data_IF_380910993914
#
_entry.id   IF_380910993914
#
_cell.length_a   1.000
_cell.length_b   1.000
_cell.length_c   1.000
_cell.angle_alpha   90.00
_cell.angle_beta   90.00
_cell.angle_gamma   90.00
#
_symmetry.space_group_name_H-M   'P 1'
#
loop_
_entity.id
_entity.type
_entity.pdbx_description
1 polymer ?
#
# COMPACT_ATOMS: atom_id res chain seq x y z
N UNK A 1 -3.69 25.30 10.25
CA UNK A 1 -3.85 23.85 9.90
C UNK A 1 -2.49 23.41 10.21
N UNK A 2 -1.60 23.36 9.77
CA UNK A 2 -0.06 23.28 10.35
C UNK A 2 -0.17 22.85 11.86
N UNK A 3 -0.55 23.76 13.22
CA UNK A 3 -0.23 23.56 14.26
C UNK A 3 -1.29 22.59 14.69
N UNK A 4 -2.78 22.42 14.22
CA UNK A 4 -3.67 21.53 14.83
C UNK A 4 -3.02 19.75 14.46
N UNK A 5 -1.86 20.20 13.01
CA UNK A 5 -1.83 18.85 13.20
C UNK A 5 -0.53 18.20 14.03
N UNK A 6 0.16 19.44 14.30
CA UNK A 6 1.53 19.22 15.17
C UNK A 6 0.73 18.81 16.92
N UNK A 7 -0.72 19.16 16.99
CA UNK A 7 -1.28 19.04 18.42
C UNK A 7 -1.95 17.53 18.34
N UNK A 8 -2.10 17.54 17.13
CA UNK A 8 -2.67 15.67 17.21
C UNK A 8 -1.84 14.66 17.38
N UNK A 9 -0.49 15.37 16.65
CA UNK A 9 1.00 14.27 16.56
C UNK A 9 1.09 14.36 18.08
N UNK A 10 1.02 15.25 18.62
CA UNK A 10 1.12 15.16 20.37
C UNK A 10 0.48 14.18 21.03
N UNK A 11 -0.53 15.05 20.97
CA UNK A 11 -1.72 13.81 21.29
C UNK A 11 -1.80 12.71 21.60
N UNK A 12 -1.24 12.38 20.28
CA UNK A 12 -1.34 10.44 19.90
C UNK A 12 -0.22 10.53 20.31
N UNK A 13 0.75 10.99 20.78
CA UNK A 13 2.31 10.53 21.52
C UNK A 13 1.92 10.26 23.29
N UNK A 14 1.24 11.15 23.40
CA UNK A 14 0.84 10.65 25.12
C UNK A 14 0.18 9.70 25.64
N UNK A 15 -0.28 8.49 24.45
CA UNK A 15 -0.95 7.43 24.78
C UNK A 15 -0.07 5.88 24.86
N UNK A 16 1.06 6.40 24.74
CA UNK A 16 2.13 4.83 24.44
C UNK A 16 2.68 4.52 25.86
N UNK A 17 1.79 3.93 26.59
CA UNK A 17 2.50 2.79 27.69
C UNK A 17 2.20 1.33 26.42
N UNK A 18 3.03 0.65 25.85
CA UNK A 18 3.00 -0.95 26.15
C UNK A 18 3.47 -1.47 24.35
N UNK A 19 3.37 0.09 23.01
CA UNK A 19 3.16 -0.02 21.87
C UNK A 19 3.78 -1.16 21.33
N UNK A 20 5.35 -1.21 21.50
CA UNK A 20 6.69 -1.96 21.07
C UNK A 20 6.36 -3.31 21.67
N UNK A 21 6.86 -3.91 20.93
CA UNK A 21 7.00 -6.02 20.94
C UNK A 21 8.60 -5.95 21.22
N UNK A 22 8.02 -7.19 22.34
CA UNK A 22 9.73 -7.30 22.99
C UNK A 22 10.39 -8.02 21.73
N UNK A 23 12.18 -7.81 22.08
CA UNK A 23 12.76 -7.91 21.14
C UNK A 23 12.99 -9.55 20.96
N UNK A 24 12.87 -10.27 19.51
CA UNK A 24 13.22 -11.74 19.31
C UNK A 24 11.68 -12.04 19.44
N UNK A 25 10.54 -11.50 19.16
CA UNK A 25 8.95 -12.29 19.10
C UNK A 25 8.71 -11.68 17.60
N UNK A 26 7.38 -12.45 17.21
CA UNK A 26 6.65 -12.51 16.10
C UNK A 26 5.18 -12.11 16.56
N UNK A 27 4.89 -11.00 15.21
CA UNK A 27 3.54 -10.74 15.57
C UNK A 27 2.92 -11.02 14.23
N UNK A 28 1.42 -11.38 13.72
CA UNK A 28 0.74 -10.99 12.85
C UNK A 28 -0.30 -9.94 12.67
N UNK A 29 -0.30 -9.02 11.76
CA UNK A 29 -1.31 -8.05 11.81
C UNK A 29 -2.04 -8.15 10.48
N UNK A 30 -3.28 -8.78 10.91
CA UNK A 30 -4.09 -8.77 9.38
C UNK A 30 -4.73 -7.27 9.65
N UNK A 31 -4.73 -6.70 8.17
CA UNK A 31 -5.13 -5.23 7.46
C UNK A 31 -5.93 -5.18 6.84
N UNK A 32 -6.52 -4.39 6.52
CA UNK A 32 -7.32 -3.42 5.85
C UNK A 32 -7.61 -2.42 5.35
N UNK A 33 -7.82 -1.71 4.04
CA UNK A 33 -7.67 -0.16 3.77
C UNK A 33 -7.71 -0.39 2.31
N UNK A 34 -7.45 1.25 2.08
CA UNK A 34 -7.55 1.75 0.79
C UNK A 34 -6.47 2.14 0.09
N UNK A 35 -6.45 1.95 -1.53
CA UNK A 35 -5.30 2.10 -2.34
C UNK A 35 -5.77 3.96 -2.89
N UNK A 36 -4.82 4.49 -3.09
CA UNK A 36 -5.41 5.82 -4.42
C UNK A 36 -4.39 5.36 -5.36
N UNK A 37 -4.17 4.63 -6.50
CA UNK A 37 -3.36 4.36 -7.62
C UNK A 37 -3.78 4.88 -8.82
N UNK A 38 -2.41 5.50 -9.91
CA UNK A 38 -2.49 5.97 -10.83
C UNK A 38 -1.53 5.32 -11.58
N UNK A 39 -0.99 5.48 -12.82
CA UNK A 39 -0.14 4.94 -13.51
C UNK A 39 0.71 6.74 -14.38
N UNK A 40 2.09 6.20 -14.20
CA UNK A 40 2.80 7.34 -14.29
C UNK A 40 3.04 7.39 -15.74
N UNK A 41 3.43 8.59 -16.05
CA UNK A 41 3.17 8.76 -17.68
C UNK A 41 2.45 8.78 -18.57
N UNK A 42 1.11 8.82 -18.01
CA UNK A 42 -0.26 9.10 -18.40
C UNK A 42 -1.01 10.53 -17.70
N UNK A 43 -1.70 11.18 -18.94
CA UNK A 43 -2.81 12.16 -17.52
C UNK A 43 -3.88 11.52 -17.10
N UNK A 44 -4.05 10.31 -17.03
CA UNK A 44 -5.28 9.63 -16.15
C UNK A 44 -4.94 9.86 -14.67
N UNK A 45 -6.25 10.13 -13.86
CA UNK A 45 -6.53 10.34 -12.52
C UNK A 45 -6.11 9.08 -11.66
N UNK A 46 -6.48 9.43 -10.08
CA UNK A 46 -6.31 8.42 -9.21
C UNK A 46 -7.53 7.56 -9.16
N UNK A 47 -7.56 5.92 -9.12
CA UNK A 47 -8.49 5.32 -8.98
C UNK A 47 -8.36 4.94 -7.42
N UNK A 48 -9.22 5.06 -6.71
CA UNK A 48 -9.91 4.18 -5.49
C UNK A 48 -9.77 2.80 -5.48
N UNK A 49 -9.06 2.07 -4.47
CA UNK A 49 -8.76 0.53 -4.30
C UNK A 49 -9.36 0.10 -2.99
N UNK A 50 -9.51 -0.82 -2.86
CA UNK A 50 -9.58 -1.88 -2.00
C UNK A 50 -8.16 -2.47 -1.48
N UNK A 51 -7.47 -2.36 -0.26
CA UNK A 51 -6.42 -3.47 0.39
C UNK A 51 -6.67 -4.60 1.04
N UNK A 52 -6.47 -5.81 1.32
CA UNK A 52 -6.53 -6.30 2.29
C UNK A 52 -5.43 -7.14 2.27
N UNK A 53 -5.50 -7.81 3.88
CA UNK A 53 -3.81 -8.86 3.78
C UNK A 53 -3.41 -8.90 4.96
N UNK A 54 -2.46 -9.24 5.52
CA UNK A 54 -1.42 -9.62 6.43
C UNK A 54 0.38 -9.35 6.73
N UNK A 55 0.63 -8.72 7.71
CA UNK A 55 1.85 -8.45 7.82
C UNK A 55 2.16 -9.49 8.91
N UNK A 56 3.65 -10.56 8.85
CA UNK A 56 4.33 -11.11 9.55
C UNK A 56 5.49 -10.45 10.19
N UNK A 57 5.55 -9.87 11.53
CA UNK A 57 6.88 -9.02 11.79
C UNK A 57 7.36 -9.38 13.04
N UNK A 58 8.78 -9.48 12.62
CA UNK A 58 10.08 -10.04 13.71
C UNK A 58 10.32 -8.81 14.14
N UNK A 59 10.96 -8.55 15.57
CA UNK A 59 10.96 -7.44 16.16
C UNK A 59 13.01 -8.15 16.74
N UNK A 60 13.91 -7.43 15.78
CA UNK A 60 15.08 -7.79 15.77
C UNK A 60 15.98 -7.24 16.85
N UNK A 61 15.17 -6.01 16.85
CA UNK A 61 16.06 -4.75 18.33
C UNK A 61 15.03 -3.62 18.48
N UNK A 62 15.12 -3.23 20.01
CA UNK A 62 13.98 -2.46 20.04
C UNK A 62 13.72 -1.48 19.36
N UNK A 63 14.53 -1.01 18.23
CA UNK A 63 14.01 -0.06 17.31
C UNK A 63 13.75 -0.40 16.16
N UNK A 64 14.25 -1.71 15.73
CA UNK A 64 14.12 -2.11 14.34
C UNK A 64 13.52 -3.32 13.92
N UNK A 65 12.77 -3.87 13.49
CA UNK A 65 11.57 -4.88 13.16
C UNK A 65 11.95 -5.22 11.63
N UNK A 66 11.75 -6.35 11.02
CA UNK A 66 11.37 -6.68 9.69
C UNK A 66 9.69 -7.23 9.39
N UNK A 67 9.45 -6.67 8.37
CA UNK A 67 8.09 -7.21 8.39
C UNK A 67 8.26 -8.02 6.80
N UNK A 68 7.47 -8.81 6.54
CA UNK A 68 6.85 -9.81 5.44
C UNK A 68 5.36 -9.61 5.12
N UNK A 69 4.80 -9.14 4.33
CA UNK A 69 3.12 -9.11 4.20
C UNK A 69 2.88 -9.71 2.97
N UNK A 70 1.13 -10.33 2.57
CA UNK A 70 0.99 -10.82 1.52
C UNK A 70 -0.03 -9.81 1.81
N UNK A 71 -1.20 -9.17 0.51
CA UNK A 71 -1.79 -8.44 0.70
C UNK A 71 -2.79 -8.41 -0.84
N UNK A 72 -4.01 -8.66 -0.98
CA UNK A 72 -4.86 -8.41 -2.21
C UNK A 72 -5.23 -6.83 -2.39
N UNK A 73 -4.59 -6.61 -3.35
CA UNK A 73 -4.63 -5.11 -3.64
C UNK A 73 -5.00 -4.50 -4.93
N UNK A 74 -6.32 -3.59 -4.91
CA UNK A 74 -6.78 -3.14 -5.90
C UNK A 74 -6.49 -1.69 -6.64
N UNK A 75 -5.75 -1.75 -8.01
CA UNK A 75 -5.31 -0.52 -8.23
C UNK A 75 -5.34 -0.26 -9.26
N UNK A 76 -4.65 0.64 -10.23
CA UNK A 76 -5.11 1.05 -11.76
C UNK A 76 -5.38 2.80 -11.66
N UNK A 77 -5.96 2.86 -12.63
CA UNK A 77 -5.63 5.02 -13.22
C UNK A 77 -7.28 4.62 -13.64
N UNK A 78 -8.01 5.59 -13.27
CA UNK A 78 -9.51 6.32 -14.01
C UNK A 78 -9.05 7.74 -14.80
N UNK A 79 -9.89 7.66 -15.53
CA UNK A 79 -9.60 8.99 -16.38
C UNK A 79 -11.47 9.22 -17.13
N UNK A 80 -11.95 10.62 -16.84
CA UNK A 80 -13.03 11.48 -17.27
C UNK A 80 -13.01 12.29 -18.57
N UNK A 81 -13.25 12.05 -19.87
CA UNK A 81 -13.20 12.37 -20.75
C UNK A 81 -14.14 12.48 -21.76
N UNK A 82 -15.01 14.02 -21.82
CA UNK A 82 -16.01 13.99 -22.90
C UNK A 82 -17.22 13.00 -22.55
N UNK A 83 -17.40 12.94 -21.49
CA UNK A 83 -18.60 12.43 -20.63
C UNK A 83 -18.54 10.65 -21.24
N UNK A 84 -16.88 10.06 -20.98
CA UNK A 84 -16.53 8.36 -21.32
C UNK A 84 -15.93 8.27 -19.86
N UNK A 85 -16.28 7.75 -18.87
CA UNK A 85 -15.21 7.56 -18.14
C UNK A 85 -14.27 5.95 -18.39
N UNK A 86 -13.25 6.01 -18.14
CA UNK A 86 -11.99 4.66 -19.15
C UNK A 86 -11.69 4.63 -17.28
N UNK A 87 -11.61 3.68 -17.06
CA UNK A 87 -10.68 2.81 -15.79
C UNK A 87 -10.41 1.61 -16.28
N UNK A 88 -8.71 1.68 -15.80
CA UNK A 88 -8.28 0.34 -15.71
C UNK A 88 -8.15 0.00 -14.15
N UNK A 89 -8.64 -0.99 -14.70
CA UNK A 89 -8.44 -2.45 -13.15
C UNK A 89 -7.26 -3.08 -13.21
N UNK A 90 -6.52 -3.32 -12.22
CA UNK A 90 -5.17 -3.98 -12.07
C UNK A 90 -5.69 -3.96 -10.64
N UNK A 91 -5.78 -6.02 -10.35
CA UNK A 91 -5.86 -6.49 -9.31
C UNK A 91 -4.43 -7.36 -9.08
N UNK A 92 -3.88 -6.82 -8.09
CA UNK A 92 -2.43 -7.93 -7.52
C UNK A 92 -2.51 -8.54 -6.12
N UNK A 93 -1.63 -9.84 -6.07
CA UNK A 93 -1.00 -9.79 -4.97
C UNK A 93 0.43 -9.31 -4.59
N UNK A 94 0.70 -8.11 -3.77
CA UNK A 94 1.42 -8.00 -3.21
C UNK A 94 2.66 -8.22 -2.01
N UNK A 95 3.60 -8.35 -2.23
CA UNK A 95 4.25 -9.43 -1.38
C UNK A 95 5.65 -8.25 -0.74
N UNK A 96 4.96 -6.86 0.54
CA UNK A 96 5.83 -6.51 0.64
C UNK A 96 7.06 -7.02 1.65
N UNK A 97 8.65 -6.12 1.53
CA UNK A 97 9.75 -6.85 3.04
C UNK A 97 10.01 -5.39 3.45
N UNK A 98 9.85 -5.15 4.20
CA UNK A 98 9.97 -3.79 5.15
C UNK A 98 10.70 -4.10 6.12
N UNK A 99 12.05 -3.14 6.05
CA UNK A 99 12.28 -2.52 7.54
C UNK A 99 11.78 -1.93 7.87
N UNK A 100 11.30 -1.75 9.45
CA UNK A 100 10.92 -0.86 10.00
C UNK A 100 11.97 -0.29 11.45
N UNK A 101 11.83 1.10 11.07
CA UNK A 101 12.37 1.70 12.13
C UNK A 101 11.73 2.96 13.16
N UNK A 102 11.80 2.33 14.62
CA UNK A 102 11.03 2.73 15.15
C UNK A 102 11.62 4.65 15.63
N UNK A 103 10.84 5.40 15.29
CA UNK A 103 11.60 6.56 16.11
C UNK A 103 10.95 6.98 17.07
N UNK A 104 10.71 6.54 17.80
CA UNK A 104 9.53 7.02 18.79
C UNK A 104 8.95 5.41 19.29
N UNK A 105 8.57 5.06 20.73
CA UNK A 105 7.27 4.25 20.51
C UNK A 105 6.20 4.18 19.74
N UNK A 106 5.84 2.99 19.41
CA UNK A 106 4.86 3.02 18.27
C UNK A 106 4.85 4.01 16.67
N UNK A 107 5.31 4.99 17.08
CA UNK A 107 6.13 5.18 15.48
C UNK A 107 7.08 4.53 14.62
N UNK A 108 6.73 3.69 13.69
CA UNK A 108 7.57 3.52 12.43
C UNK A 108 8.05 3.77 11.57
N UNK A 109 8.99 4.79 11.10
CA UNK A 109 9.38 4.88 9.48
C UNK A 109 9.55 3.41 8.67
N UNK A 110 9.05 3.31 7.60
CA UNK A 110 9.35 2.08 6.88
C UNK A 110 9.67 1.90 5.67
N UNK A 111 10.60 1.25 4.55
CA UNK A 111 11.00 1.31 3.96
C UNK A 111 11.81 -0.23 3.09
N UNK A 112 11.31 -0.60 2.12
CA UNK A 112 11.44 -1.65 1.79
C UNK A 112 11.49 -2.12 -0.02
N UNK A 113 11.05 -3.28 -0.39
CA UNK A 113 10.71 -3.97 -1.60
C UNK A 113 9.34 -4.35 -1.78
N UNK A 114 8.35 -4.55 -2.68
CA UNK A 114 7.81 -4.80 -2.84
C UNK A 114 7.11 -5.58 -4.57
N UNK A 115 7.67 -6.89 -4.40
CA UNK A 115 6.89 -7.64 -5.72
C UNK A 115 5.38 -7.63 -5.73
N UNK A 116 5.37 -7.39 -6.76
CA UNK A 116 3.19 -7.35 -7.42
C UNK A 116 3.27 -8.50 -7.95
N UNK A 117 2.82 -9.51 -7.95
CA UNK A 117 2.17 -10.75 -8.82
C UNK A 117 0.60 -10.19 -9.46
N UNK A 118 0.15 -9.66 -10.36
CA UNK A 118 -0.95 -9.40 -11.51
C UNK A 118 -2.13 -10.60 -11.06
N UNK A 119 -3.11 -10.18 -11.02
CA UNK A 119 -3.68 -11.00 -11.26
C UNK A 119 -4.89 -10.95 -12.20
N UNK A 120 -5.07 -9.70 -12.63
CA UNK A 120 -6.57 -9.33 -13.03
C UNK A 120 -6.09 -7.44 -13.87
N UNK A 121 -6.08 -7.15 -15.83
CA UNK A 121 -5.58 -6.38 -16.01
C UNK A 121 -6.83 -5.98 -16.97
N UNK A 122 -7.54 -5.22 -16.66
CA UNK A 122 -8.75 -5.17 -17.32
C UNK A 122 -9.33 -3.65 -17.66
N UNK A 123 -9.22 -2.76 -18.45
CA UNK A 123 -10.18 -1.75 -19.28
C UNK A 123 -11.52 -1.65 -18.93
N UNK A 124 -12.35 -0.83 -18.09
CA UNK A 124 -13.39 -1.05 -18.35
C UNK A 124 -13.90 0.53 -18.78
N UNK A 125 -15.04 0.74 -20.25
CA UNK A 125 -15.15 2.49 -20.89
C UNK A 125 -16.34 2.41 -20.36
N UNK A 126 -17.00 3.59 -19.72
CA UNK A 126 -18.41 3.70 -19.23
C UNK A 126 -19.11 4.82 -19.99
N UNK A 127 -19.67 4.57 -21.12
CA UNK A 127 -20.56 6.06 -21.68
C UNK A 127 -22.02 6.11 -21.57
N UNK A 128 -22.43 7.32 -20.64
CA UNK A 128 -24.36 7.09 -21.10
C UNK A 128 -25.15 5.55 -20.36
N UNK A 129 -24.39 5.00 -19.43
CA UNK A 129 -25.17 4.13 -18.60
C UNK A 129 -24.49 2.74 -19.13
N UNK A 130 -23.70 2.64 -20.28
CA UNK A 130 -23.23 1.00 -21.26
C UNK A 130 -21.95 1.15 -20.72
N UNK A 131 -21.64 -0.09 -20.04
CA UNK A 131 -20.35 -0.13 -19.90
C UNK A 131 -19.65 -1.46 -20.62
N UNK A 132 -18.33 -1.29 -21.05
CA UNK A 132 -17.73 -2.77 -22.21
C UNK A 132 -16.60 -2.70 -20.90
N UNK A 133 -15.88 -4.11 -20.97
CA UNK A 133 -14.66 -4.04 -20.34
C UNK A 133 -13.62 -5.22 -21.57
N UNK A 134 -12.68 -4.68 -21.52
CA UNK A 134 -11.74 -5.52 -22.13
C UNK A 134 -10.54 -6.18 -21.58
N UNK A 135 -9.79 -7.03 -21.96
CA UNK A 135 -8.58 -7.41 -21.32
C UNK A 135 -7.43 -7.03 -21.89
N UNK A 136 -6.40 -6.30 -21.04
CA UNK A 136 -5.59 -5.10 -21.93
C UNK A 136 -4.34 -6.47 -22.15
N UNK A 137 -3.75 -6.44 -23.41
CA UNK A 137 -2.38 -6.81 -23.92
C UNK A 137 -1.66 -6.74 -23.62
N UNK A 138 -0.79 -7.83 -23.90
CA UNK A 138 1.02 -7.44 -23.48
C UNK A 138 1.22 -6.71 -21.84
N UNK A 139 0.60 -6.91 -21.01
CA UNK A 139 0.19 -5.97 -19.33
C UNK A 139 1.36 -7.78 -18.95
N UNK A 140 2.31 -6.89 -18.21
CA UNK A 140 3.43 -7.64 -17.54
C UNK A 140 3.49 -8.27 -16.05
N UNK A 141 3.02 -9.51 -15.93
CA UNK A 141 2.39 -10.05 -14.25
C UNK A 141 3.28 -9.91 -13.42
N UNK A 142 4.85 -9.49 -13.29
CA UNK A 142 4.98 -8.82 -12.12
C UNK A 142 5.55 -7.45 -12.04
N UNK A 143 5.40 -6.64 -11.01
CA UNK A 143 5.29 -5.46 -10.63
C UNK A 143 6.10 -5.35 -9.56
N UNK A 144 7.47 -4.56 -9.52
CA UNK A 144 7.94 -4.26 -8.39
C UNK A 144 8.50 -3.07 -8.19
N UNK A 145 7.75 -2.68 -6.44
CA UNK A 145 7.57 -1.07 -6.33
C UNK A 145 8.45 -0.93 -5.00
N UNK A 146 8.82 0.18 -4.14
CA UNK A 146 9.73 0.66 -3.42
C UNK A 146 8.83 1.49 -2.44
N UNK A 147 7.72 0.66 -1.09
CA UNK A 147 7.15 1.15 -0.64
C UNK A 147 8.11 1.95 0.44
N UNK A 148 7.60 3.21 0.56
CA UNK A 148 8.24 4.17 1.75
C UNK A 148 7.03 4.96 2.86
N UNK A 149 6.99 4.73 4.10
CA UNK A 149 6.55 5.33 4.78
C UNK A 149 6.10 4.88 5.93
N UNK A 150 5.31 5.03 6.68
CA UNK A 150 4.98 4.96 8.35
C UNK A 150 4.15 4.35 8.52
N UNK A 151 4.02 3.87 9.79
CA UNK A 151 2.83 3.48 10.79
C UNK A 151 3.05 3.61 12.51
N UNK A 152 1.78 3.87 12.99
CA UNK A 152 1.65 4.10 14.52
C UNK A 152 1.07 3.22 15.35
N UNK A 153 1.23 2.72 16.03
CA UNK A 153 1.01 1.36 16.76
C UNK A 153 0.12 2.04 17.93
N UNK A 154 -1.28 1.76 18.34
CA UNK A 154 -1.95 2.43 19.43
C UNK A 154 -2.34 1.38 20.31
N UNK A 155 -2.00 0.76 20.72
CA UNK A 155 -2.04 -0.45 21.63
C UNK A 155 -1.63 -1.81 20.72
N UNK A 156 -3.02 -2.48 19.99
CA UNK A 156 -3.07 -3.85 19.51
C UNK A 156 -3.32 -3.05 17.73
N UNK A 157 -3.45 -1.74 18.24
CA UNK A 157 -4.06 -1.11 16.37
C UNK A 157 -2.62 -0.81 15.53
N UNK A 158 -2.78 -1.00 14.80
CA UNK A 158 -2.00 -0.33 13.69
C UNK A 158 -2.64 0.44 12.59
N UNK A 159 -2.24 1.64 12.77
CA UNK A 159 -2.43 2.64 11.36
C UNK A 159 -1.04 2.77 10.68
N UNK A 160 -1.20 2.46 9.12
CA UNK A 160 -0.12 2.36 8.23
C UNK A 160 -0.70 3.44 7.03
N UNK A 161 0.59 4.17 6.72
CA UNK A 161 0.21 4.84 5.69
C UNK A 161 1.72 4.54 4.84
N UNK A 162 1.35 4.38 3.51
CA UNK A 162 2.75 3.91 2.55
C UNK A 162 2.46 4.61 0.89
N UNK A 163 4.03 4.93 0.39
CA UNK A 163 3.75 5.46 -0.87
C UNK A 163 4.69 4.27 -1.83
N UNK A 164 4.24 3.80 -2.61
CA UNK A 164 4.31 2.56 -3.72
C UNK A 164 5.15 3.24 -4.59
N UNK A 165 6.27 3.23 -4.65
CA UNK A 165 6.91 3.64 -6.04
C UNK A 165 7.03 2.80 -7.19
N UNK A 166 6.23 2.74 -8.09
CA UNK A 166 6.71 1.52 -9.05
C UNK A 166 8.05 1.79 -10.09
N UNK A 167 8.50 0.39 -10.21
CA UNK A 167 10.11 0.16 -10.77
C UNK A 167 10.03 -0.51 -11.98
N UNK A 168 9.04 -1.30 -12.14
CA UNK A 168 8.57 -1.65 -12.92
C UNK A 168 7.78 -0.97 -14.36
N UNK A 169 7.97 -0.82 -15.52
CA UNK A 169 7.18 -0.72 -16.42
C UNK A 169 5.55 -1.59 -16.80
N UNK A 170 4.57 -1.31 -16.80
CA UNK A 170 3.46 -2.00 -16.71
C UNK A 170 3.27 -3.11 -18.23
N UNK A 171 3.49 -2.16 -19.01
CA UNK A 171 3.67 -3.25 -20.50
C UNK A 171 5.06 -3.36 -21.10
N UNK A 172 4.63 -4.34 -22.17
CA UNK A 172 5.80 -5.08 -22.63
C UNK A 172 5.88 -4.29 -23.92
N UNK A 173 5.99 -3.57 -24.49
CA UNK A 173 6.16 -2.08 -25.55
C UNK A 173 6.96 -1.59 -25.75
N UNK A 174 7.75 -0.88 -26.54
CA UNK A 174 9.02 -0.60 -27.34
C UNK A 174 7.83 1.29 -27.19
N UNK A 175 9.23 1.60 -26.10
CA UNK A 175 8.69 3.26 -25.83
C UNK A 175 7.31 3.63 -24.68
N UNK A 176 7.01 2.34 -24.19
CA UNK A 176 6.54 3.00 -22.51
C UNK A 176 7.04 2.76 -21.43
N UNK A 177 6.94 3.70 -20.87
CA UNK A 177 7.66 4.36 -19.50
C UNK A 177 6.77 4.15 -18.38
N UNK A 178 5.45 3.56 -18.61
CA UNK A 178 4.70 4.08 -17.53
C UNK A 178 4.74 2.43 -16.37
N UNK A 179 4.48 3.21 -14.70
CA UNK A 179 4.51 2.18 -13.62
C UNK A 179 3.66 3.08 -12.58
N UNK A 180 3.28 1.75 -11.68
CA UNK A 180 2.31 1.88 -11.20
C UNK A 180 2.99 3.03 -9.67
N UNK A 181 2.03 3.99 -9.53
CA UNK A 181 2.40 4.84 -8.44
C UNK A 181 0.89 5.28 -6.99
N UNK A 182 0.91 4.27 -6.29
CA UNK A 182 0.23 4.17 -5.16
C UNK A 182 0.43 4.95 -4.12
N UNK A 183 -0.47 5.24 -3.63
CA UNK A 183 -0.74 5.62 -1.99
C UNK A 183 -1.33 4.91 -0.93
N UNK A 184 -1.45 4.02 -0.21
CA UNK A 184 -1.60 2.84 0.38
C UNK A 184 -1.90 3.26 2.29
N UNK A 185 -3.25 3.33 2.42
CA UNK A 185 -3.32 3.43 3.69
C UNK A 185 -4.15 2.30 4.11
N UNK A 186 -3.81 2.33 5.37
CA UNK A 186 -4.69 0.52 6.04
C UNK A 186 -5.05 0.58 7.55
N UNK A 187 -5.38 0.16 8.11
CA UNK A 187 -5.51 -0.52 9.74
C UNK A 187 -5.55 -1.78 9.84
N UNK A 188 -4.78 -1.92 10.98
CA UNK A 188 -4.40 -3.42 11.49
C UNK A 188 -4.87 -3.79 12.93
N UNK A 189 -4.91 -5.06 13.07
CA UNK A 189 -4.62 -5.41 14.25
C UNK A 189 -3.83 -6.35 14.71
N UNK A 190 -2.82 -5.82 15.52
CA UNK A 190 -1.72 -6.40 15.63
C UNK A 190 -1.90 -7.52 16.98
N UNK A 191 -1.49 -8.98 16.50
CA UNK A 191 -1.83 -10.33 17.50
C UNK A 191 0.12 -10.69 17.65
N UNK A 192 0.37 -10.63 19.00
CA UNK A 192 1.63 -11.40 19.48
C UNK A 192 1.35 -13.07 19.27
N UNK A 193 2.39 -13.22 18.38
CA UNK A 193 2.59 -14.48 18.39
C UNK A 193 3.65 -15.16 19.37
N UNK A 194 3.50 -16.09 20.33
CA UNK A 194 3.93 -16.52 21.70
C UNK A 194 5.13 -17.08 21.44
N UNK A 195 6.17 -17.15 21.96
CA UNK A 195 7.38 -17.84 21.65
C UNK A 195 7.49 -19.52 21.96
#
# INVERSE_FOLDING_TARGET
MKKLMILAIVALASLTASAQQEVGTWSVTPKVGFNLATVTDTDAGMKFGVVTGADLTYQLQEKFAITAGAFYSMQGAKDKENGVTSTMKLDYINVPILANFYVIPGLAIKAGIQPGFNLSHKLKAEYQGNSEEVDIDHFKSLDISIPIGASYELSDFVIDARYNFGLTKLWDVSGSSSKNSVIQVTVGYKIPLGN
#
